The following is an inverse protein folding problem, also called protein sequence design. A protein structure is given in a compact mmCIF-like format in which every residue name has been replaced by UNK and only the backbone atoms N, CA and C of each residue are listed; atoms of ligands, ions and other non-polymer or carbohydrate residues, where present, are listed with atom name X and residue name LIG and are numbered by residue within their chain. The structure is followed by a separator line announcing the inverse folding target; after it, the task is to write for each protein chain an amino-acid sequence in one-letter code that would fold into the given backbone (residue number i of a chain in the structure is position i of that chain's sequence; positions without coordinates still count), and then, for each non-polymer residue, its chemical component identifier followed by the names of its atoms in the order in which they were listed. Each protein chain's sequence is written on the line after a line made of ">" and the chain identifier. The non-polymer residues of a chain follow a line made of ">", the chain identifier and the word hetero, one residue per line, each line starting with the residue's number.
data_IF_171525279810
#
_entry.id   IF_171525279810
#
_cell.length_a   1.000
_cell.length_b   1.000
_cell.length_c   1.000
_cell.angle_alpha   90.00
_cell.angle_beta   90.00
_cell.angle_gamma   90.00
#
_symmetry.space_group_name_H-M   'P 1'
#
loop_
_entity.id
_entity.type
_entity.pdbx_description
1 polymer ?
#
# COMPACT_ATOMS: atom_id res chain seq x y z
N UNK A 1 -62.36 -16.13 -60.88
CA UNK A 1 -62.05 -17.57 -61.23
C UNK A 1 -60.39 -16.73 -60.58
N UNK A 2 -59.59 -18.23 -60.03
CA UNK A 2 -60.11 -19.56 -58.71
C UNK A 2 -59.12 -18.94 -58.68
N UNK A 3 -59.71 -19.71 -56.99
CA UNK A 3 -60.44 -20.85 -56.75
C UNK A 3 -59.64 -22.14 -56.69
N UNK A 4 -58.59 -21.84 -55.53
CA UNK A 4 -58.37 -23.78 -54.74
C UNK A 4 -57.87 -23.70 -53.42
N UNK A 5 -58.82 -24.30 -52.30
CA UNK A 5 -58.42 -24.49 -51.13
C UNK A 5 -57.36 -25.49 -50.79
N UNK A 6 -56.67 -25.30 -49.72
CA UNK A 6 -55.44 -25.79 -49.18
C UNK A 6 -56.38 -27.50 -48.78
N UNK A 7 -55.42 -28.52 -48.35
CA UNK A 7 -55.77 -29.07 -47.18
C UNK A 7 -54.30 -28.76 -46.26
N UNK A 8 -54.73 -29.01 -45.10
CA UNK A 8 -53.91 -29.11 -43.98
C UNK A 8 -53.29 -30.54 -43.85
N UNK A 9 -52.61 -30.93 -43.37
CA UNK A 9 -51.70 -31.87 -42.68
C UNK A 9 -50.82 -31.37 -41.45
N UNK A 10 -51.36 -31.39 -40.16
CA UNK A 10 -50.85 -31.46 -39.00
C UNK A 10 -49.51 -31.68 -38.81
N UNK A 11 -48.16 -31.48 -38.00
CA UNK A 11 -47.59 -31.67 -37.01
C UNK A 11 -46.80 -32.62 -36.66
N UNK A 12 -45.75 -32.90 -36.56
CA UNK A 12 -45.12 -33.02 -35.54
C UNK A 12 -43.31 -32.74 -35.89
N UNK A 13 -43.01 -32.18 -35.16
CA UNK A 13 -41.16 -31.37 -35.03
C UNK A 13 -41.20 -30.03 -33.85
N UNK A 14 -41.36 -30.44 -33.02
CA UNK A 14 -40.98 -29.26 -31.83
C UNK A 14 -40.38 -28.20 -32.49
N UNK A 15 -41.33 -27.26 -32.73
CA UNK A 15 -40.53 -25.50 -32.77
C UNK A 15 -40.82 -25.49 -31.09
N UNK A 16 -39.02 -25.70 -30.85
CA UNK A 16 -39.11 -25.20 -29.65
C UNK A 16 -39.07 -23.73 -29.61
N UNK A 17 -40.51 -23.20 -28.88
CA UNK A 17 -40.42 -21.99 -28.53
C UNK A 17 -39.78 -21.49 -27.96
N UNK A 18 -38.86 -20.52 -28.95
CA UNK A 18 -37.52 -19.59 -28.37
C UNK A 18 -38.68 -18.56 -27.78
N UNK A 19 -38.69 -18.42 -25.92
CA UNK A 19 -39.17 -17.81 -25.22
C UNK A 19 -39.05 -16.17 -25.66
N UNK A 20 -39.84 -15.30 -26.25
CA UNK A 20 -40.20 -14.41 -26.45
C UNK A 20 -39.22 -13.41 -25.46
N UNK A 21 -37.87 -13.02 -25.95
CA UNK A 21 -37.21 -12.58 -24.66
C UNK A 21 -38.34 -10.95 -24.35
N UNK A 22 -39.07 -11.25 -23.25
CA UNK A 22 -39.43 -9.98 -22.88
C UNK A 22 -38.67 -8.61 -22.80
N UNK A 23 -39.02 -8.07 -23.34
CA UNK A 23 -38.48 -6.95 -24.66
C UNK A 23 -37.11 -6.58 -23.34
N UNK A 24 -36.01 -6.97 -23.39
CA UNK A 24 -35.00 -6.06 -23.21
C UNK A 24 -35.66 -4.24 -23.08
N UNK A 25 -35.05 -3.64 -21.93
CA UNK A 25 -35.19 -2.48 -21.44
C UNK A 25 -34.54 -1.43 -22.88
N UNK A 26 -35.70 -0.69 -23.32
CA UNK A 26 -35.12 0.29 -24.24
C UNK A 26 -35.09 1.58 -23.61
N UNK A 27 -34.59 2.65 -23.67
CA UNK A 27 -34.65 4.02 -24.02
C UNK A 27 -34.71 5.10 -25.13
N UNK A 28 -35.36 5.91 -25.43
CA UNK A 28 -34.94 7.11 -26.53
C UNK A 28 -33.25 7.70 -26.25
N UNK A 29 -32.84 7.39 -25.16
CA UNK A 29 -31.55 8.00 -24.63
C UNK A 29 -30.52 7.02 -24.45
N UNK A 30 -30.69 5.44 -25.51
CA UNK A 30 -30.02 4.84 -25.64
C UNK A 30 -28.17 4.76 -25.92
N UNK A 31 -27.17 4.42 -25.31
CA UNK A 31 -26.14 4.51 -26.47
C UNK A 31 -26.09 3.53 -27.66
N UNK A 32 -26.66 2.90 -27.98
CA UNK A 32 -26.77 1.77 -28.71
C UNK A 32 -28.21 2.11 -29.85
N UNK A 33 -28.16 1.93 -31.21
CA UNK A 33 -28.72 2.47 -32.36
C UNK A 33 -30.18 1.44 -31.94
N UNK A 34 -30.29 0.39 -31.55
CA UNK A 34 -31.50 -0.16 -31.77
C UNK A 34 -32.36 0.16 -29.90
N UNK A 35 -31.87 0.83 -29.23
CA UNK A 35 -32.40 1.81 -28.11
C UNK A 35 -32.19 1.16 -26.82
N UNK A 36 -31.40 -0.45 -26.68
CA UNK A 36 -31.16 -0.96 -25.95
C UNK A 36 -30.59 -0.04 -24.26
N UNK A 37 -31.09 -0.19 -23.13
CA UNK A 37 -31.07 0.81 -22.19
C UNK A 37 -30.18 -0.47 -21.14
N UNK A 38 -29.10 0.00 -20.97
CA UNK A 38 -27.96 -0.79 -20.38
C UNK A 38 -28.33 -0.33 -18.69
N UNK A 39 -28.56 0.65 -18.59
CA UNK A 39 -28.61 1.63 -17.18
C UNK A 39 -30.02 0.10 -16.83
N UNK A 40 -31.16 0.29 -16.91
CA UNK A 40 -32.26 -0.61 -16.90
C UNK A 40 -31.97 -2.29 -16.39
N UNK A 41 -31.18 -2.49 -17.95
CA UNK A 41 -30.47 -4.00 -17.64
C UNK A 41 -30.11 -4.42 -16.38
N UNK A 42 -29.09 -2.99 -16.24
CA UNK A 42 -28.60 -3.65 -15.25
C UNK A 42 -28.57 -4.15 -13.83
N UNK A 43 -30.16 -3.67 -13.64
CA UNK A 43 -30.65 -3.52 -12.09
C UNK A 43 -31.19 -5.04 -12.54
N UNK A 44 -31.80 -5.54 -13.56
CA UNK A 44 -32.34 -7.06 -13.99
C UNK A 44 -30.98 -8.08 -14.16
N UNK A 45 -30.03 -7.88 -14.46
CA UNK A 45 -29.11 -8.77 -14.46
C UNK A 45 -28.54 -8.70 -12.76
N UNK A 46 -28.31 -7.51 -12.34
CA UNK A 46 -27.24 -8.01 -10.64
C UNK A 46 -28.85 -8.66 -10.02
N UNK A 47 -30.17 -8.67 -10.24
CA UNK A 47 -31.13 -9.47 -9.57
C UNK A 47 -30.83 -10.95 -10.17
N UNK A 48 -30.65 -11.60 -11.59
CA UNK A 48 -30.54 -12.77 -11.90
C UNK A 48 -29.13 -13.36 -11.23
N UNK A 49 -27.91 -12.40 -11.32
CA UNK A 49 -26.92 -12.88 -10.67
C UNK A 49 -26.61 -13.38 -9.22
N UNK A 50 -27.54 -12.94 -8.21
CA UNK A 50 -27.74 -13.19 -7.18
C UNK A 50 -28.72 -14.64 -7.05
N UNK A 51 -28.97 -15.07 -8.02
CA UNK A 51 -29.81 -16.04 -8.02
C UNK A 51 -28.26 -17.65 -7.98
N UNK A 52 -28.83 -18.60 -7.53
CA UNK A 52 -27.94 -20.14 -7.74
C UNK A 52 -28.70 -20.88 -8.75
N UNK A 53 -29.61 -20.80 -9.43
CA UNK A 53 -30.12 -21.21 -10.88
C UNK A 53 -30.80 -20.19 -11.52
N UNK A 54 -30.07 -20.59 -12.89
CA UNK A 54 -30.57 -19.38 -13.67
C UNK A 54 -31.37 -20.21 -15.21
N UNK A 55 -31.87 -19.61 -15.37
CA UNK A 55 -32.98 -20.27 -16.57
C UNK A 55 -32.27 -19.99 -17.66
N UNK A 56 -32.47 -20.40 -19.04
CA UNK A 56 -31.55 -20.07 -20.46
C UNK A 56 -31.89 -18.63 -21.01
N UNK A 57 -32.87 -18.63 -20.51
CA UNK A 57 -33.06 -16.66 -20.85
C UNK A 57 -32.46 -15.55 -19.87
N UNK A 58 -32.27 -16.09 -18.74
CA UNK A 58 -31.78 -15.30 -17.95
C UNK A 58 -30.02 -15.20 -18.15
N UNK A 59 -29.77 -16.58 -19.02
CA UNK A 59 -28.15 -16.41 -19.30
C UNK A 59 -27.98 -15.59 -20.38
N UNK A 60 -28.96 -15.64 -21.40
CA UNK A 60 -28.82 -15.26 -22.70
C UNK A 60 -28.89 -13.56 -22.04
N UNK A 61 -29.86 -13.26 -21.69
CA UNK A 61 -29.55 -11.90 -20.72
C UNK A 61 -28.43 -11.63 -20.18
N UNK A 62 -27.75 -11.72 -19.63
CA UNK A 62 -26.38 -11.64 -19.06
C UNK A 62 -25.54 -11.64 -20.30
N UNK A 63 -25.13 -12.84 -21.27
CA UNK A 63 -24.39 -12.58 -21.99
C UNK A 63 -24.48 -11.15 -22.94
N UNK A 64 -26.12 -10.91 -23.55
CA UNK A 64 -26.24 -9.72 -24.31
C UNK A 64 -25.77 -8.26 -23.44
N UNK A 65 -25.98 -8.18 -22.24
CA UNK A 65 -25.51 -7.07 -21.15
C UNK A 65 -24.01 -7.32 -21.23
N UNK A 66 -23.00 -7.97 -21.15
CA UNK A 66 -21.54 -8.61 -20.90
C UNK A 66 -21.02 -7.84 -22.82
N UNK A 67 -22.12 -8.24 -23.58
CA UNK A 67 -21.20 -8.18 -25.17
C UNK A 67 -21.66 -6.67 -24.96
N UNK A 68 -22.78 -5.64 -24.71
CA UNK A 68 -23.03 -4.68 -24.59
C UNK A 68 -22.31 -3.53 -23.64
N UNK A 69 -21.67 -4.30 -22.84
CA UNK A 69 -20.65 -3.41 -21.82
C UNK A 69 -19.67 -3.88 -22.50
N UNK A 70 -19.20 -4.23 -23.09
CA UNK A 70 -17.73 -4.40 -23.55
C UNK A 70 -17.56 -3.64 -24.94
N UNK A 71 -18.87 -3.57 -25.68
CA UNK A 71 -19.22 -2.58 -26.65
C UNK A 71 -18.59 -0.65 -26.25
N UNK A 72 -19.57 -0.61 -25.35
CA UNK A 72 -19.84 0.84 -24.70
C UNK A 72 -18.60 0.64 -24.48
N UNK A 73 -18.21 0.32 -23.55
CA UNK A 73 -16.09 0.35 -22.88
C UNK A 73 -15.03 0.59 -23.91
N UNK A 74 -15.23 -0.09 -25.07
CA UNK A 74 -14.37 0.21 -25.98
C UNK A 74 -14.71 1.39 -26.73
N UNK A 75 -15.83 2.30 -27.02
CA UNK A 75 -16.65 3.30 -27.47
C UNK A 75 -15.74 4.54 -26.59
N UNK A 76 -16.00 4.41 -25.03
CA UNK A 76 -15.83 5.17 -24.09
C UNK A 76 -14.15 5.10 -24.03
N UNK A 77 -13.50 4.32 -24.12
CA UNK A 77 -11.95 4.43 -24.24
C UNK A 77 -11.62 4.51 -25.63
N UNK A 78 -11.88 4.70 -27.05
CA UNK A 78 -11.85 5.13 -28.40
C UNK A 78 -12.17 6.51 -28.18
N UNK A 79 -13.18 6.96 -27.49
CA UNK A 79 -12.98 8.84 -27.16
C UNK A 79 -12.28 8.88 -26.40
N UNK A 80 -12.06 8.71 -25.25
CA UNK A 80 -11.21 8.63 -24.14
C UNK A 80 -9.54 8.82 -24.80
N UNK A 81 -8.76 8.55 -25.49
CA UNK A 81 -7.87 8.43 -26.47
C UNK A 81 -7.73 9.68 -27.51
N UNK A 82 -8.67 10.05 -28.11
CA UNK A 82 -9.15 10.95 -28.93
C UNK A 82 -9.56 12.27 -27.98
N UNK A 83 -9.21 12.47 -27.04
CA UNK A 83 -10.02 13.50 -25.65
C UNK A 83 -8.37 14.11 -25.34
N UNK A 84 -7.16 13.55 -25.58
CA UNK A 84 -6.15 13.82 -24.92
C UNK A 84 -5.71 15.56 -25.39
N UNK A 85 -6.30 15.81 -27.30
CA UNK A 85 -6.50 17.05 -27.65
C UNK A 85 -6.70 18.02 -27.99
N UNK A 86 -8.25 17.87 -27.07
CA UNK A 86 -8.94 19.29 -26.75
C UNK A 86 -9.90 18.96 -25.37
N UNK A 87 -9.57 19.61 -24.21
CA UNK A 87 -10.17 20.27 -23.37
C UNK A 87 -11.20 21.23 -23.79
N UNK A 88 -12.63 20.41 -23.87
CA UNK A 88 -13.96 21.33 -23.97
C UNK A 88 -15.00 20.50 -22.99
N UNK A 89 -15.30 21.19 -22.29
CA UNK A 89 -16.17 20.70 -21.06
C UNK A 89 -17.15 19.63 -21.09
N UNK A 90 -17.14 18.77 -20.27
CA UNK A 90 -18.54 17.94 -19.65
C UNK A 90 -19.59 18.75 -18.94
N UNK A 91 -21.08 18.20 -19.43
CA UNK A 91 -22.19 18.77 -18.09
C UNK A 91 -22.38 16.92 -17.83
N UNK A 92 -23.20 17.47 -16.45
CA UNK A 92 -23.17 16.21 -16.40
C UNK A 92 -24.93 16.76 -16.15
N UNK A 93 -25.25 15.80 -16.50
CA UNK A 93 -27.00 16.06 -16.73
C UNK A 93 -28.08 15.47 -15.90
N UNK A 94 -27.98 15.44 -14.63
CA UNK A 94 -29.30 15.05 -13.39
C UNK A 94 -29.00 15.49 -12.51
N UNK A 95 -28.65 16.31 -12.06
CA UNK A 95 -28.81 17.79 -11.12
C UNK A 95 -28.12 19.21 -11.31
N UNK A 96 -29.27 19.75 -12.14
CA UNK A 96 -28.64 21.27 -11.88
C UNK A 96 -28.10 21.68 -10.26
N UNK A 97 -26.97 21.42 -10.46
CA UNK A 97 -25.92 22.09 -9.58
C UNK A 97 -25.15 23.31 -10.17
N UNK A 98 -26.88 23.92 -10.41
CA UNK A 98 -25.70 25.75 -10.69
C UNK A 98 -24.69 26.11 -9.75
N UNK A 99 -23.27 24.93 -9.95
CA UNK A 99 -22.33 26.05 -9.62
C UNK A 99 -22.20 26.98 -10.65
N UNK A 100 -22.17 28.49 -10.73
CA UNK A 100 -21.55 29.50 -11.35
C UNK A 100 -20.63 28.82 -11.66
N UNK A 101 -20.11 28.93 -12.25
CA UNK A 101 -18.49 28.76 -12.87
C UNK A 101 -17.73 29.27 -12.00
N UNK A 102 -18.13 30.99 -11.85
CA UNK A 102 -17.55 31.97 -11.20
C UNK A 102 -17.25 31.27 -9.54
N UNK A 103 -18.02 30.20 -8.88
CA UNK A 103 -17.74 30.50 -7.59
C UNK A 103 -16.70 29.29 -7.45
N UNK A 104 -16.29 28.23 -7.86
CA UNK A 104 -15.18 26.91 -7.67
C UNK A 104 -14.15 28.22 -7.50
N UNK A 105 -13.81 28.47 -8.81
CA UNK A 105 -12.64 29.37 -8.70
C UNK A 105 -12.20 31.19 -8.44
N UNK A 106 -13.67 31.30 -7.47
CA UNK A 106 -13.92 32.44 -6.36
C UNK A 106 -13.53 32.14 -5.26
N UNK A 107 -13.30 30.71 -4.82
CA UNK A 107 -13.38 30.52 -3.53
C UNK A 107 -11.73 30.72 -3.05
N UNK A 108 -11.67 31.53 -2.62
CA UNK A 108 -10.37 32.09 -1.61
C UNK A 108 -9.57 30.68 -2.28
N UNK A 109 -8.07 30.67 -2.31
CA UNK A 109 -6.78 29.82 -2.29
C UNK A 109 -7.03 29.26 -0.76
N UNK A 110 -7.24 28.25 -0.70
CA UNK A 110 -7.48 28.07 1.18
C UNK A 110 -6.04 27.49 1.19
N UNK A 111 -5.30 28.01 2.31
CA UNK A 111 -3.97 27.31 2.78
C UNK A 111 -4.01 25.84 2.91
N UNK A 112 -2.61 25.34 2.80
CA UNK A 112 -2.99 23.96 3.44
C UNK A 112 -3.17 23.81 4.81
N UNK A 113 -3.81 22.67 4.95
CA UNK A 113 -4.15 22.70 6.43
C UNK A 113 -2.92 22.38 6.76
N UNK A 114 -2.84 23.92 8.20
CA UNK A 114 -1.71 23.61 9.29
C UNK A 114 -2.51 22.85 10.99
N UNK A 115 -1.20 22.23 11.40
CA UNK A 115 -1.64 21.94 12.46
C UNK A 115 -1.65 23.30 13.36
N UNK A 116 -2.62 22.92 14.12
CA UNK A 116 -2.72 23.86 15.48
C UNK A 116 -1.96 23.89 16.77
N UNK A 117 -1.22 22.35 16.73
CA UNK A 117 -0.52 22.41 17.52
C UNK A 117 0.77 21.97 17.29
N UNK A 118 1.73 21.93 18.27
CA UNK A 118 2.65 20.52 17.95
C UNK A 118 2.75 19.05 18.58
N UNK A 119 2.85 17.71 17.61
CA UNK A 119 2.47 17.23 18.10
C UNK A 119 3.44 16.75 19.14
N UNK A 120 3.13 15.57 20.21
CA UNK A 120 4.02 15.26 21.58
C UNK A 120 4.05 13.73 21.94
N UNK A 121 4.31 13.38 22.53
CA UNK A 121 4.89 11.67 23.31
C UNK A 121 5.13 12.16 24.26
N UNK A 122 4.56 11.38 24.85
CA UNK A 122 4.87 11.17 26.73
C UNK A 122 5.27 9.62 27.02
N UNK A 123 6.90 9.42 27.70
CA UNK A 123 7.15 8.33 28.13
C UNK A 123 7.38 8.35 29.65
N UNK A 124 7.08 6.90 29.98
CA UNK A 124 7.24 6.82 31.36
C UNK A 124 8.71 6.15 31.55
N UNK A 125 8.58 5.12 30.95
CA UNK A 125 9.71 4.68 31.50
C UNK A 125 11.66 5.67 30.42
N UNK A 126 12.99 5.12 30.98
CA UNK A 126 13.84 5.47 30.81
C UNK A 126 14.53 5.22 29.81
N UNK A 127 14.40 3.75 29.51
CA UNK A 127 14.62 2.89 28.73
C UNK A 127 14.19 2.89 26.87
N UNK A 128 12.45 3.52 27.13
CA UNK A 128 11.74 4.08 25.76
C UNK A 128 12.71 5.56 25.82
N UNK A 129 12.63 6.31 26.88
CA UNK A 129 13.62 7.21 26.47
C UNK A 129 14.83 7.73 25.71
N UNK A 130 15.38 6.47 26.12
CA UNK A 130 16.97 6.09 25.37
C UNK A 130 16.76 5.76 23.84
N UNK A 131 15.76 5.14 23.81
CA UNK A 131 15.49 5.04 22.16
C UNK A 131 14.87 6.21 21.63
N UNK A 132 14.39 6.92 22.15
CA UNK A 132 14.17 7.80 20.94
C UNK A 132 14.88 8.78 21.55
N UNK A 133 16.11 9.53 22.24
CA UNK A 133 17.54 10.09 22.16
C UNK A 133 18.01 9.12 20.94
N UNK A 134 18.81 8.10 21.28
CA UNK A 134 19.64 7.11 20.73
C UNK A 134 20.97 7.26 21.93
N UNK A 135 21.72 6.51 21.40
CA UNK A 135 23.63 6.63 21.84
C UNK A 135 24.27 7.31 20.94
N UNK A 136 24.69 8.45 21.05
CA UNK A 136 25.71 8.61 20.23
C UNK A 136 27.21 7.78 20.20
N UNK A 137 28.02 7.59 18.74
CA UNK A 137 29.02 6.81 19.33
C UNK A 137 30.32 7.69 19.98
N UNK A 138 30.66 7.50 21.39
CA UNK A 138 31.77 8.48 21.53
C UNK A 138 33.05 7.59 21.64
N UNK A 139 33.89 8.38 21.39
CA UNK A 139 35.59 8.02 21.22
C UNK A 139 35.98 7.12 22.43
N UNK A 140 35.61 7.50 23.30
CA UNK A 140 35.36 7.74 24.80
C UNK A 140 34.49 6.31 25.32
N UNK A 141 33.78 6.37 24.73
CA UNK A 141 32.87 4.89 25.03
C UNK A 141 33.54 3.59 24.71
N UNK A 142 33.79 2.62 25.16
CA UNK A 142 33.62 1.26 24.47
C UNK A 142 32.69 0.94 23.86
N UNK A 143 31.25 1.26 24.15
CA UNK A 143 29.98 1.21 23.84
C UNK A 143 29.72 1.01 22.31
N UNK A 144 29.30 0.09 21.09
CA UNK A 144 28.38 0.20 20.20
C UNK A 144 27.42 1.38 20.21
N UNK A 145 27.28 2.66 19.71
CA UNK A 145 26.52 3.36 19.56
C UNK A 145 25.25 3.40 18.56
N UNK A 146 24.08 3.92 18.84
CA UNK A 146 22.94 3.42 17.75
C UNK A 146 22.41 4.51 17.90
N UNK A 147 21.84 5.09 16.47
CA UNK A 147 21.05 5.89 16.33
C UNK A 147 19.35 5.64 16.89
N UNK A 148 19.05 6.94 17.44
CA UNK A 148 17.47 7.03 18.41
C UNK A 148 16.37 6.90 17.21
N UNK A 149 15.37 7.30 18.13
CA UNK A 149 13.92 7.12 16.82
C UNK A 149 13.94 8.34 16.18
N UNK A 150 15.00 9.52 16.27
CA UNK A 150 14.47 11.09 15.75
C UNK A 150 15.26 10.81 14.44
N UNK A 151 16.96 10.01 14.52
CA UNK A 151 18.14 9.77 13.85
C UNK A 151 17.16 8.91 12.50
N UNK A 152 16.14 7.48 13.12
CA UNK A 152 15.69 6.61 12.43
C UNK A 152 14.49 7.02 11.69
N UNK A 153 13.89 8.15 12.35
CA UNK A 153 12.65 8.78 11.51
C UNK A 153 13.30 10.08 10.27
N UNK A 154 14.30 10.52 10.62
CA UNK A 154 15.16 11.35 9.69
C UNK A 154 15.20 10.49 8.39
N UNK A 155 16.16 9.19 9.00
CA UNK A 155 16.62 7.90 7.68
C UNK A 155 15.37 7.63 6.54
N UNK A 156 13.94 7.64 7.18
CA UNK A 156 12.68 7.06 6.73
C UNK A 156 12.36 8.65 5.83
N UNK A 157 12.62 9.45 6.95
CA UNK A 157 12.55 10.93 5.77
C UNK A 157 13.44 11.30 4.65
N UNK A 158 14.67 10.71 4.31
CA UNK A 158 15.12 10.97 3.50
C UNK A 158 14.90 9.82 2.55
N UNK A 159 14.63 8.39 2.92
CA UNK A 159 14.53 7.94 1.73
C UNK A 159 12.80 7.91 1.23
N UNK A 160 12.08 8.22 1.87
CA UNK A 160 10.99 8.76 1.33
C UNK A 160 10.99 10.28 0.18
N UNK A 161 11.71 10.81 0.56
CA UNK A 161 12.17 12.15 -0.35
C UNK A 161 12.49 11.41 -1.57
N UNK A 162 13.69 10.56 -1.62
CA UNK A 162 14.27 9.96 -2.42
C UNK A 162 13.14 9.10 -3.24
N UNK A 163 12.10 8.77 -2.96
CA UNK A 163 11.09 8.32 -3.96
C UNK A 163 10.77 8.79 -4.87
N UNK A 164 11.00 10.29 -5.18
CA UNK A 164 10.44 11.20 -5.73
C UNK A 164 11.46 10.78 -7.30
N UNK A 165 12.65 9.98 -7.20
CA UNK A 165 13.76 10.35 -8.27
C UNK A 165 13.00 8.52 -8.91
N UNK A 166 12.02 7.99 -8.87
CA UNK A 166 11.83 7.14 -9.43
C UNK A 166 13.07 5.97 -9.27
N UNK A 167 13.79 5.92 -8.60
CA UNK A 167 14.73 4.68 -8.32
C UNK A 167 14.24 3.72 -7.49
N UNK A 168 14.24 2.54 -8.01
CA UNK A 168 13.88 0.90 -7.63
C UNK A 168 14.33 0.34 -6.41
N UNK A 169 15.64 0.62 -5.85
CA UNK A 169 16.19 0.15 -4.59
C UNK A 169 15.51 1.50 -3.43
N UNK A 170 15.21 2.53 -3.69
CA UNK A 170 14.79 3.39 -2.63
C UNK A 170 13.86 2.79 -2.20
N UNK A 171 13.21 2.35 -3.22
CA UNK A 171 11.21 1.93 -3.02
C UNK A 171 11.71 0.58 -2.48
N UNK A 172 12.11 -0.61 -3.28
CA UNK A 172 12.57 -1.51 -2.03
C UNK A 172 13.00 -1.60 -0.58
N UNK A 173 14.06 -0.38 -0.34
CA UNK A 173 14.21 -0.41 0.77
C UNK A 173 13.47 0.12 1.87
N UNK A 174 12.50 0.82 1.21
CA UNK A 174 11.31 1.54 1.81
C UNK A 174 10.28 0.10 2.13
N UNK A 175 9.76 -0.43 1.38
CA UNK A 175 8.88 -1.56 1.44
C UNK A 175 9.80 -2.37 2.38
N UNK A 176 11.11 -3.01 2.72
CA UNK A 176 11.73 -3.88 3.53
C UNK A 176 11.78 -3.08 4.88
N UNK A 177 11.81 -1.73 5.08
CA UNK A 177 11.69 -1.13 6.24
C UNK A 177 10.37 -1.08 7.08
N UNK A 178 9.47 -1.18 5.81
CA UNK A 178 7.97 -1.00 6.40
C UNK A 178 7.46 -2.45 6.71
N UNK A 179 7.92 -3.52 5.91
CA UNK A 179 7.97 -5.07 6.64
C UNK A 179 8.44 -5.19 8.06
N UNK A 180 9.50 -4.61 8.19
CA UNK A 180 10.66 -4.98 9.22
C UNK A 180 10.03 -4.08 10.51
N UNK A 181 9.44 -2.95 10.43
CA UNK A 181 8.60 -2.18 11.38
C UNK A 181 7.27 -2.66 11.52
N UNK A 182 6.46 -3.16 10.94
CA UNK A 182 5.25 -3.77 10.55
C UNK A 182 5.57 -5.42 11.93
N UNK A 183 6.47 -6.04 11.49
CA UNK A 183 6.98 -7.35 11.76
C UNK A 183 7.32 -6.62 13.80
N UNK A 184 8.11 -5.84 14.04
CA UNK A 184 8.42 -5.39 15.52
C UNK A 184 7.47 -4.93 15.99
N UNK A 185 6.77 -4.31 15.71
CA UNK A 185 4.79 -4.00 16.03
C UNK A 185 3.89 -5.09 16.02
N UNK A 186 4.39 -6.29 15.75
CA UNK A 186 3.21 -6.90 16.03
C UNK A 186 3.72 -7.96 16.91
N UNK A 187 5.19 -8.57 16.61
CA UNK A 187 6.24 -8.82 18.01
C UNK A 187 5.92 -8.48 19.77
N UNK A 188 6.00 -7.09 19.49
CA UNK A 188 5.84 -6.44 21.02
C UNK A 188 4.69 -6.35 21.39
N UNK A 189 3.35 -6.33 20.55
CA UNK A 189 2.23 -6.21 20.79
C UNK A 189 1.82 -7.29 21.49
N UNK A 190 1.98 -8.61 20.44
CA UNK A 190 1.61 -10.05 20.89
C UNK A 190 2.67 -10.02 22.70
N UNK A 191 3.76 -9.78 22.60
CA UNK A 191 4.69 -10.05 23.93
C UNK A 191 4.06 -8.92 25.11
N UNK A 192 3.21 -7.78 24.65
CA UNK A 192 2.28 -6.87 25.38
C UNK A 192 1.36 -8.00 26.07
N UNK A 193 0.34 -8.42 25.03
CA UNK A 193 -0.89 -9.33 25.34
C UNK A 193 -0.42 -10.91 26.39
N UNK A 194 0.52 -10.96 26.01
CA UNK A 194 1.36 -12.47 26.78
C UNK A 194 1.45 -11.83 28.25
N UNK A 195 2.15 -10.40 28.49
CA UNK A 195 2.57 -10.16 29.71
C UNK A 195 1.24 -9.55 30.35
N UNK A 196 0.22 -8.85 29.26
CA UNK A 196 -1.51 -8.62 30.49
C UNK A 196 -2.11 -9.82 30.75
N UNK A 197 -2.24 -11.23 30.08
CA UNK A 197 -2.53 -12.28 30.40
C UNK A 197 -2.11 -12.79 31.78
N UNK A 198 -0.69 -13.01 31.88
CA UNK A 198 0.08 -12.73 32.98
C UNK A 198 -0.14 -12.63 34.09
N UNK A 199 -0.61 -11.34 33.88
CA UNK A 199 -0.90 -10.34 35.07
C UNK A 199 -2.09 -10.86 35.41
N UNK A 200 -3.52 -10.75 34.44
CA UNK A 200 -4.50 -11.32 34.77
C UNK A 200 -4.95 -12.06 35.68
N UNK A 201 -3.80 -13.74 34.95
CA UNK A 201 -3.64 -14.93 35.60
C UNK A 201 -3.48 -14.68 37.27
N UNK A 202 -2.62 -13.77 37.96
CA UNK A 202 -1.91 -13.65 38.89
C UNK A 202 -2.74 -13.06 39.93
N UNK A 203 -3.68 -11.90 39.24
CA UNK A 203 -4.75 -11.40 39.88
C UNK A 203 -6.28 -12.26 40.11
N UNK A 204 -5.93 -13.35 40.50
CA UNK A 204 -7.44 -14.54 40.37
C UNK A 204 -7.92 -14.41 41.77
N UNK A 205 -7.50 -13.48 42.85
CA UNK A 205 -7.64 -13.95 44.35
C UNK A 205 -8.43 -12.62 44.99
N UNK A 206 -8.34 -11.58 44.00
CA UNK A 206 -9.53 -10.91 44.14
C UNK A 206 -8.30 -9.35 44.42
N UNK A 207 -7.29 -8.99 43.54
CA UNK A 207 -6.07 -8.44 43.83
C UNK A 207 -6.45 -7.87 42.99
N UNK A 208 -6.26 -6.65 42.87
CA UNK A 208 -6.35 -5.22 41.19
C UNK A 208 -5.28 -4.86 41.22
N UNK A 209 -4.52 -5.12 40.26
CA UNK A 209 -2.73 -4.65 40.21
C UNK A 209 -3.31 -3.46 39.01
N UNK A 210 -2.78 -2.57 39.31
CA UNK A 210 -2.32 -1.81 38.37
C UNK A 210 -1.42 -1.55 37.41
N UNK A 211 -1.32 -1.15 36.01
CA UNK A 211 0.16 -0.90 35.66
C UNK A 211 0.57 0.24 35.86
N UNK A 212 2.26 -0.39 36.26
CA UNK A 212 2.84 1.36 36.41
C UNK A 212 2.86 2.07 36.19
N UNK A 213 3.20 3.43 36.27
CA UNK A 213 3.26 4.72 35.51
C UNK A 213 4.09 5.64 36.17
N UNK A 214 4.87 6.32 35.50
CA UNK A 214 5.47 7.65 36.35
C UNK A 214 5.09 8.60 36.46
N UNK A 215 5.03 8.97 37.86
CA UNK A 215 4.25 10.19 37.92
C UNK A 215 4.47 11.67 37.32
N UNK A 216 5.85 11.86 36.78
CA UNK A 216 6.34 12.93 35.73
C UNK A 216 6.66 12.15 34.52
N UNK A 217 5.52 11.45 33.51
CA UNK A 217 6.22 11.03 32.49
C UNK A 217 7.47 12.37 31.60
N UNK A 218 8.08 11.68 30.90
CA UNK A 218 9.05 12.78 30.00
C UNK A 218 8.02 13.01 28.61
N UNK A 219 7.90 14.07 28.31
CA UNK A 219 7.28 14.85 27.33
C UNK A 219 8.45 15.35 26.50
N UNK A 220 8.41 14.76 25.11
CA UNK A 220 8.99 14.98 23.91
C UNK A 220 8.08 15.34 22.70
N UNK A 221 8.41 16.90 22.13
CA UNK A 221 8.12 16.98 20.97
C UNK A 221 8.69 16.65 19.99
N UNK A 222 7.26 16.04 18.71
CA UNK A 222 7.56 14.87 17.52
C UNK A 222 7.11 16.62 16.44
N UNK A 223 7.80 16.14 15.41
CA UNK A 223 7.48 16.83 14.25
C UNK A 223 7.36 16.00 13.22
N UNK A 224 6.26 15.47 13.00
CA UNK A 224 6.33 14.47 12.07
C UNK A 224 6.15 14.79 10.58
N UNK A 225 7.66 15.20 10.18
CA UNK A 225 7.58 16.00 8.78
C UNK A 225 7.20 14.78 7.31
N UNK A 226 6.76 13.34 7.88
CA UNK A 226 6.97 12.39 6.96
C UNK A 226 6.18 11.46 7.63
N UNK A 227 5.35 10.50 6.90
CA UNK A 227 4.35 9.64 7.59
C UNK A 227 4.77 8.39 8.45
N UNK A 228 6.13 7.82 8.38
CA UNK A 228 6.90 7.16 9.04
C UNK A 228 7.27 7.62 10.09
N UNK A 229 7.16 9.08 10.34
CA UNK A 229 7.82 9.04 11.73
C UNK A 229 6.67 9.23 13.20
N UNK A 230 4.88 8.30 12.61
CA UNK A 230 4.01 8.55 13.24
C UNK A 230 4.13 7.10 13.61
N UNK A 231 4.84 6.11 13.10
CA UNK A 231 4.50 4.72 13.10
C UNK A 231 5.88 4.39 13.87
N UNK A 232 7.15 5.14 13.96
CA UNK A 232 8.11 4.82 14.85
C UNK A 232 7.92 5.33 16.52
N UNK A 233 6.92 6.18 16.61
CA UNK A 233 6.30 6.92 17.70
C UNK A 233 5.45 5.61 18.50
N UNK A 234 4.42 5.11 17.80
CA UNK A 234 3.48 3.76 17.81
C UNK A 234 4.69 3.03 18.33
N UNK A 235 5.53 2.74 17.48
CA UNK A 235 6.46 1.88 17.95
C UNK A 235 7.09 1.89 19.07
N UNK A 236 7.84 2.97 19.26
CA UNK A 236 7.98 3.33 20.89
C UNK A 236 7.12 3.80 21.84
N UNK A 237 5.67 3.45 21.98
CA UNK A 237 4.87 3.52 22.95
C UNK A 237 4.62 1.89 23.04
N UNK A 238 4.54 1.27 21.94
CA UNK A 238 4.29 -0.35 22.44
C UNK A 238 5.60 -0.88 23.13
N UNK A 239 6.73 -0.13 22.92
CA UNK A 239 7.86 -0.64 23.75
C UNK A 239 7.41 0.17 25.49
N UNK A 240 7.37 1.22 25.68
CA UNK A 240 7.35 1.97 27.09
C UNK A 240 6.50 1.52 27.48
N UNK A 241 5.15 0.78 27.07
CA UNK A 241 3.86 0.27 27.67
C UNK A 241 4.75 -1.14 28.22
N UNK A 242 5.61 -2.01 27.22
CA UNK A 242 6.22 -3.24 27.37
C UNK A 242 6.96 -3.07 28.86
N UNK A 243 8.39 -2.33 28.72
CA UNK A 243 8.70 -1.85 29.81
C UNK A 243 7.36 -1.68 31.45
N UNK A 244 7.11 -1.03 31.22
CA UNK A 244 6.43 -0.71 31.97
C UNK A 244 5.27 -2.05 32.88
N UNK A 245 4.88 -2.78 31.74
CA UNK A 245 4.45 -4.57 32.00
C UNK A 245 5.34 -5.23 32.95
N UNK A 246 6.37 -5.40 32.29
CA UNK A 246 7.83 -5.89 32.55
C UNK A 246 7.99 -5.65 34.23
N UNK A 247 8.10 -4.30 34.45
CA UNK A 247 8.49 -3.75 35.83
C UNK A 247 7.04 -4.21 37.07
N UNK A 248 6.17 -4.09 36.39
CA UNK A 248 4.99 -4.06 37.02
C UNK A 248 4.98 -5.59 37.72
N UNK A 249 4.86 -6.78 36.52
CA UNK A 249 5.11 -7.90 36.94
C UNK A 249 6.57 -8.07 37.82
N UNK A 250 7.46 -7.79 37.64
CA UNK A 250 9.13 -7.88 38.54
C UNK A 250 8.23 -6.93 40.13
N UNK A 251 7.20 -5.88 40.54
CA UNK A 251 7.25 -5.61 41.64
C UNK A 251 5.79 -6.89 42.17
N UNK A 252 5.01 -7.37 41.35
CA UNK A 252 4.44 -8.42 41.80
C UNK A 252 4.42 -10.07 42.16
N UNK A 253 6.08 -9.96 42.43
CA UNK A 253 7.07 -11.25 42.17
C UNK A 253 6.75 -11.96 41.33
N UNK A 254 6.12 -12.06 39.79
CA UNK A 254 5.52 -12.87 39.29
C UNK A 254 7.66 -12.95 38.01
N UNK A 255 8.04 -11.73 37.98
CA UNK A 255 9.41 -12.21 37.77
C UNK A 255 10.44 -11.40 38.42
N UNK A 256 11.67 -12.41 38.60
CA UNK A 256 12.80 -12.23 38.45
C UNK A 256 13.22 -10.59 38.46
N UNK A 257 14.00 -10.22 39.04
CA UNK A 257 14.89 -9.03 38.63
C UNK A 257 15.67 -9.45 37.31
N UNK A 258 15.99 -10.30 37.36
CA UNK A 258 17.11 -11.27 36.36
C UNK A 258 16.64 -11.20 34.94
N UNK A 259 14.83 -11.70 35.57
CA UNK A 259 14.13 -11.80 33.91
C UNK A 259 13.62 -10.70 33.65
N UNK A 260 13.87 -10.13 34.41
CA UNK A 260 12.99 -8.46 34.09
C UNK A 260 14.25 -7.65 33.23
N UNK A 261 14.92 -7.55 33.41
CA UNK A 261 16.43 -7.62 33.02
C UNK A 261 16.93 -8.22 32.08
N UNK A 262 16.72 -9.22 31.57
CA UNK A 262 16.91 -9.87 30.20
C UNK A 262 16.01 -9.84 28.96
N UNK A 263 14.18 -9.62 29.81
CA UNK A 263 13.54 -9.80 29.03
C UNK A 263 13.24 -7.63 28.25
N UNK A 264 13.83 -7.04 28.90
CA UNK A 264 14.11 -5.17 28.59
C UNK A 264 15.59 -5.27 27.79
N UNK A 265 16.36 -6.13 27.75
CA UNK A 265 17.41 -6.16 26.89
C UNK A 265 17.21 -6.62 25.47
N UNK A 266 17.15 -7.61 25.59
CA UNK A 266 16.46 -8.39 24.54
C UNK A 266 15.21 -7.84 23.20
N UNK A 267 14.51 -7.43 24.19
CA UNK A 267 13.32 -5.83 23.33
C UNK A 267 14.15 -5.19 22.76
N UNK A 268 14.90 -4.64 23.94
CA UNK A 268 15.90 -3.68 23.50
C UNK A 268 16.45 -3.56 22.10
N UNK A 269 17.12 -5.23 21.99
CA UNK A 269 17.95 -5.16 20.99
C UNK A 269 17.70 -5.33 20.13
N UNK A 270 15.97 -5.96 19.76
CA UNK A 270 15.46 -6.00 18.60
C UNK A 270 14.87 -4.63 18.11
N UNK A 271 14.42 -3.73 18.95
CA UNK A 271 14.34 -2.45 18.45
C UNK A 271 15.66 -1.69 17.74
N UNK A 272 16.47 -1.59 18.89
CA UNK A 272 18.04 -0.99 18.30
C UNK A 272 18.27 -2.20 16.81
N UNK A 273 18.60 -2.96 16.45
CA UNK A 273 18.65 -3.67 15.31
C UNK A 273 17.65 -3.38 14.15
N UNK A 274 16.29 -3.19 14.04
CA UNK A 274 15.98 -2.66 13.23
C UNK A 274 16.32 -1.12 13.25
N UNK A 275 16.34 -0.51 14.36
CA UNK A 275 16.93 1.14 13.74
C UNK A 275 18.22 1.14 12.90
N UNK A 276 19.27 0.37 13.20
CA UNK A 276 20.53 0.81 12.88
C UNK A 276 20.17 0.07 11.34
N UNK A 277 19.40 -0.88 11.01
CA UNK A 277 18.94 -1.37 10.08
C UNK A 277 18.33 -0.62 8.92
N UNK A 278 17.85 0.07 9.43
CA UNK A 278 16.77 1.21 8.69
C UNK A 278 18.14 2.43 8.15
N UNK A 279 18.89 2.90 9.47
CA UNK A 279 20.41 3.72 9.19
C UNK A 279 21.14 3.77 7.95
N UNK A 280 21.45 2.30 8.28
CA UNK A 280 22.15 1.35 6.99
C UNK A 280 21.92 1.15 5.50
N UNK A 281 20.47 1.13 5.30
CA UNK A 281 19.62 1.11 4.19
C UNK A 281 19.86 2.27 3.23
N UNK A 282 19.54 3.25 4.10
CA UNK A 282 19.53 4.76 4.04
C UNK A 282 21.08 5.18 4.06
N UNK A 283 22.22 4.87 4.02
CA UNK A 283 23.60 5.13 4.17
C UNK A 283 24.02 4.24 2.52
N UNK A 284 23.53 3.09 2.31
CA UNK A 284 23.61 2.15 1.35
C UNK A 284 22.70 2.95 -0.33
N UNK A 285 21.89 3.28 0.27
CA UNK A 285 21.02 4.40 -1.34
C UNK A 285 21.52 5.63 -1.50
N UNK A 286 21.90 6.49 -0.55
CA UNK A 286 22.86 7.41 -0.78
C UNK A 286 24.16 7.37 -1.37
N UNK A 287 24.59 6.63 -1.61
CA UNK A 287 25.37 5.65 -2.15
C UNK A 287 25.74 6.40 -3.64
N UNK A 288 26.63 7.10 -4.09
CA UNK A 288 26.80 7.95 -5.41
C UNK A 288 26.05 7.07 -6.74
N UNK A 289 26.53 5.99 -6.60
CA UNK A 289 26.56 4.69 -7.52
C UNK A 289 24.66 4.20 -7.40
N UNK A 290 24.50 4.09 -6.26
CA UNK A 290 22.74 3.80 -6.21
C UNK A 290 22.21 5.37 -6.86
N UNK A 291 22.20 6.19 -5.79
CA UNK A 291 21.59 7.31 -6.05
C UNK A 291 21.45 8.00 -7.54
N UNK A 292 22.19 7.39 -8.55
CA UNK A 292 22.36 7.97 -10.05
C UNK A 292 21.18 6.94 -10.48
N UNK A 293 20.54 5.58 -10.09
CA UNK A 293 19.89 5.02 -10.50
C UNK A 293 18.23 5.19 -10.94
N UNK A 294 17.38 4.80 -12.06
CA UNK A 294 16.22 4.92 -12.29
C UNK A 294 15.73 3.98 -12.86
N UNK A 295 14.36 3.77 -12.87
CA UNK A 295 13.39 2.69 -13.24
C UNK A 295 13.76 2.82 -15.13
N UNK A 296 13.85 3.69 -15.48
CA UNK A 296 14.28 3.72 -16.69
C UNK A 296 15.26 3.29 -17.39
N UNK A 297 16.45 2.98 -16.82
CA UNK A 297 17.67 2.45 -16.91
C UNK A 297 17.39 0.70 -16.96
N UNK A 298 16.20 0.25 -17.25
CA UNK A 298 16.11 -1.28 -17.04
C UNK A 298 14.97 -1.08 -18.87
N UNK A 299 15.09 -0.23 -19.01
CA UNK A 299 14.17 0.15 -20.70
C UNK A 299 14.92 0.52 -21.84
N UNK A 300 15.97 1.37 -21.73
CA UNK A 300 16.24 1.65 -22.65
C UNK A 300 17.25 1.06 -23.52
N UNK A 301 17.07 1.01 -24.73
CA UNK A 301 18.43 0.45 -25.48
C UNK A 301 19.65 1.54 -25.86
N UNK A 302 18.89 2.67 -25.46
CA UNK A 302 20.18 3.96 -25.77
C UNK A 302 20.47 4.73 -24.37
N UNK A 303 20.56 3.97 -23.36
CA UNK A 303 21.41 4.21 -22.21
C UNK A 303 22.51 4.50 -22.85
N UNK A 304 22.83 5.63 -21.94
CA UNK A 304 24.89 6.10 -22.13
C UNK A 304 25.72 4.96 -21.28
N UNK A 305 26.46 4.62 -21.92
CA UNK A 305 27.41 3.14 -21.60
C UNK A 305 27.81 3.63 -19.79
N UNK A 306 28.06 4.09 -19.49
CA UNK A 306 28.62 4.64 -18.29
C UNK A 306 27.31 4.34 -17.51
N UNK A 307 26.05 4.55 -17.59
CA UNK A 307 24.81 4.58 -16.42
C UNK A 307 24.38 2.84 -16.85
N UNK A 308 24.80 2.41 -18.05
CA UNK A 308 24.32 0.41 -18.04
C UNK A 308 25.60 0.08 -17.18
N UNK A 309 27.10 0.50 -16.71
CA UNK A 309 27.95 -0.05 -16.02
C UNK A 309 27.71 0.15 -15.19
N UNK A 310 27.21 1.03 -14.42
CA UNK A 310 26.79 1.25 -12.94
C UNK A 310 25.89 0.70 -12.96
N UNK A 311 24.76 0.26 -13.34
CA UNK A 311 23.56 -0.59 -12.94
C UNK A 311 23.97 -2.02 -12.86
N UNK A 312 24.85 -2.32 -13.75
CA UNK A 312 25.32 -3.91 -13.91
C UNK A 312 25.98 -4.11 -12.65
N UNK A 313 27.60 -2.96 -12.48
CA UNK A 313 27.76 -2.88 -10.66
C UNK A 313 27.76 -2.88 -9.69
N UNK A 314 26.29 -2.05 -9.79
CA UNK A 314 25.23 -2.26 -8.75
C UNK A 314 24.30 -3.18 -8.34
N UNK A 315 23.55 -3.64 -9.23
CA UNK A 315 22.88 -5.03 -9.69
C UNK A 315 24.15 -6.39 -9.08
N UNK A 316 25.67 -5.92 -9.88
CA UNK A 316 26.48 -7.52 -8.87
C UNK A 316 26.33 -7.39 -7.40
N UNK A 317 27.01 -6.18 -6.73
CA UNK A 317 27.07 -5.39 -5.38
C UNK A 317 25.91 -5.92 -4.38
N UNK A 318 24.60 -5.47 -5.27
CA UNK A 318 23.33 -5.45 -3.95
C UNK A 318 22.15 -6.13 -4.59
N UNK A 319 22.45 -7.34 -5.54
CA UNK A 319 21.49 -7.95 -6.18
C UNK A 319 20.42 -7.08 -7.24
N UNK A 320 19.66 -7.89 -8.06
CA UNK A 320 18.31 -7.56 -8.68
C UNK A 320 17.42 -7.04 -7.52
N UNK A 321 16.94 -6.24 -7.78
CA UNK A 321 15.20 -6.09 -7.23
C UNK A 321 14.02 -6.62 -7.68
N UNK A 322 12.97 -7.03 -6.64
CA UNK A 322 12.28 -8.07 -6.90
C UNK A 322 11.40 -7.39 -7.95
N UNK A 323 11.28 -7.77 -9.10
CA UNK A 323 10.44 -7.46 -10.32
C UNK A 323 9.36 -6.95 -10.20
N UNK A 324 7.86 -7.55 -8.83
CA UNK A 324 7.09 -6.80 -8.84
C UNK A 324 7.04 -5.31 -7.53
N UNK A 325 8.42 -4.81 -7.38
CA UNK A 325 8.57 -3.88 -7.12
C UNK A 325 9.57 -2.69 -8.38
N UNK A 326 9.90 -3.62 -9.25
CA UNK A 326 10.33 -2.96 -10.36
C UNK A 326 9.61 -1.95 -11.29
N UNK A 327 8.47 -3.16 -11.48
CA UNK A 327 6.96 -2.54 -12.14
C UNK A 327 6.28 -1.88 -11.75
N UNK A 328 6.51 -1.80 -10.28
CA UNK A 328 5.47 -1.27 -9.61
C UNK A 328 4.04 -1.32 -9.24
N UNK A 329 4.05 -2.96 -9.30
CA UNK A 329 2.78 -3.71 -8.55
C UNK A 329 3.13 -3.58 -6.99
N UNK A 330 4.19 -4.05 -6.30
CA UNK A 330 4.31 -3.70 -4.88
C UNK A 330 5.27 -2.22 -4.81
N UNK A 331 4.24 -1.28 -4.21
CA UNK A 331 4.61 -0.19 -3.95
C UNK A 331 5.26 0.20 -2.32
N UNK A 332 5.94 1.05 -1.82
CA UNK A 332 5.81 1.41 -0.90
C UNK A 332 4.40 2.27 0.14
N UNK A 333 4.11 2.10 1.06
CA UNK A 333 2.65 2.56 1.59
C UNK A 333 2.30 4.08 1.25
N UNK A 334 3.59 4.77 1.39
CA UNK A 334 4.06 6.43 1.04
C UNK A 334 4.91 6.77 0.02
N UNK A 335 4.85 7.43 -0.89
CA UNK A 335 5.70 7.43 -1.76
C UNK A 335 5.51 9.20 -2.37
N UNK A 336 6.33 9.45 -2.96
CA UNK A 336 6.61 10.77 -3.57
C UNK A 336 6.65 10.77 -5.19
N UNK A 337 6.63 9.44 -5.56
CA UNK A 337 6.91 9.53 -6.83
C UNK A 337 5.43 9.85 -8.15
N UNK A 338 5.50 10.27 -8.80
CA UNK A 338 4.57 10.63 -9.62
C UNK A 338 4.04 9.24 -10.17
N UNK A 339 2.47 8.62 -9.94
CA UNK A 339 1.87 7.61 -10.67
C UNK A 339 1.84 7.89 -11.87
N UNK A 340 2.82 7.09 -12.65
CA UNK A 340 2.39 6.67 -14.06
C UNK A 340 2.31 5.10 -14.46
N UNK A 341 1.07 4.92 -15.28
CA UNK A 341 0.95 3.43 -15.12
C UNK A 341 2.23 3.25 -16.68
N UNK A 342 2.64 1.83 -16.42
CA UNK A 342 3.51 1.42 -17.75
C UNK A 342 2.39 0.74 -18.53
N UNK A 343 2.23 0.75 -19.87
CA UNK A 343 1.95 0.27 -20.97
C UNK A 343 2.26 -1.35 -20.91
N UNK A 344 1.39 -2.56 -20.77
CA UNK A 344 1.87 -3.76 -21.26
C UNK A 344 3.05 -3.79 -21.33
N UNK A 345 3.44 -3.65 -22.59
CA UNK A 345 4.56 -3.76 -23.29
C UNK A 345 5.53 -3.41 -22.74
N UNK A 346 5.60 -2.24 -21.72
CA UNK A 346 7.00 -1.96 -21.22
C UNK A 346 7.06 -2.54 -20.09
N UNK A 347 6.33 -3.29 -18.75
CA UNK A 347 5.97 -4.40 -18.04
C UNK A 347 6.83 -5.64 -18.22
N UNK A 348 6.44 -6.24 -19.82
CA UNK A 348 7.10 -7.08 -20.06
C UNK A 348 8.32 -7.15 -20.96
N UNK A 349 8.88 -6.03 -21.01
CA UNK A 349 10.50 -5.47 -21.15
C UNK A 349 11.02 -5.05 -20.02
N UNK A 350 10.51 -4.96 -18.96
CA UNK A 350 11.54 -4.72 -17.27
C UNK A 350 11.63 -6.20 -16.66
N UNK A 351 10.45 -7.08 -17.26
CA UNK A 351 10.60 -8.33 -16.71
C UNK A 351 11.78 -8.76 -17.39
N UNK A 352 11.77 -8.75 -18.28
CA UNK A 352 12.60 -9.75 -19.23
C UNK A 352 14.24 -9.24 -19.32
N UNK A 353 14.53 -7.75 -18.80
CA UNK A 353 15.78 -6.98 -18.30
C UNK A 353 16.25 -7.25 -17.28
N UNK A 354 15.15 -7.64 -15.99
CA UNK A 354 15.14 -7.79 -14.89
C UNK A 354 16.33 -9.81 -14.76
N UNK A 355 15.18 -10.67 -15.75
CA UNK A 355 15.57 -11.61 -15.99
C UNK A 355 17.10 -11.97 -16.26
N UNK A 356 17.20 -11.23 -17.14
CA UNK A 356 18.35 -11.39 -17.63
C UNK A 356 19.71 -10.94 -16.68
N UNK A 357 19.17 -10.03 -15.35
CA UNK A 357 20.38 -9.73 -14.38
C UNK A 357 20.12 -10.66 -13.18
N UNK A 358 18.95 -11.43 -13.44
CA UNK A 358 18.76 -12.60 -12.25
C UNK A 358 19.49 -13.86 -12.73
N UNK A 359 19.61 -14.45 -13.67
CA UNK A 359 20.39 -15.61 -14.43
C UNK A 359 21.62 -15.20 -14.40
N UNK A 360 22.91 -13.75 -14.16
CA UNK A 360 23.86 -13.53 -13.80
C UNK A 360 24.15 -13.61 -12.32
N UNK A 361 22.92 -13.36 -11.25
CA UNK A 361 22.98 -13.80 -10.14
C UNK A 361 22.75 -14.76 -9.48
N UNK A 362 22.47 -15.52 -10.35
CA UNK A 362 22.43 -17.29 -9.75
C UNK A 362 23.62 -18.07 -9.96
N UNK A 363 24.72 -17.39 -10.76
CA UNK A 363 26.23 -17.54 -10.65
C UNK A 363 26.70 -17.23 -9.12
N UNK A 364 26.32 -16.32 -8.54
CA UNK A 364 26.70 -15.64 -7.60
C UNK A 364 26.32 -15.48 -6.49
N UNK A 365 26.35 -16.56 -5.80
CA UNK A 365 25.64 -16.66 -4.46
C UNK A 365 26.02 -15.62 -3.42
N UNK A 366 25.31 -14.55 -3.38
CA UNK A 366 26.00 -13.31 -2.45
C UNK A 366 24.31 -12.90 -1.97
N UNK A 367 24.05 -13.91 -1.16
CA UNK A 367 23.04 -13.38 -0.03
C UNK A 367 22.59 -14.37 0.98
N UNK A 368 24.00 -15.37 1.47
CA UNK A 368 23.63 -16.43 2.74
C UNK A 368 24.26 -15.30 3.89
#
# INVERSE_FOLDING_TARGET
>A
MDGKKIPVIFNTGEVTFVPSIESFHRSGNSAFADGYDMYKESVEVNAINLKTKRTDAELMRLKEYEERYKLLMSRIGFKLKMTKKKREKYKLDDFEVIVKDVEAPSLPRFSALESSGQDTIELHTREAGRLFIGLPRNESSKGVGFPGMKATSNSFRTMFLRTHDDNPYVDFSLIQSEMDLNNLHRMIKQENANLVNRLKNNAKDGLNVNILENKQPIKFTVSFKNPYGFLLSRLLLDFDRFARLVYTLENCSVFSQIDSKYRLQNMRKEVVGFYNKVFDRKHTILHESIESIRRSDWLSEDIKPERKANLEQVVSVMGTVPTEVLICEIEPKHTRRRKYSYTSDVVEQLKSQNNKYLGIVEESDVWK
#
